data_IF_783857681209
#
_entry.id   IF_783857681209
#
_cell.length_a   1.000
_cell.length_b   1.000
_cell.length_c   1.000
_cell.angle_alpha   90.00
_cell.angle_beta   90.00
_cell.angle_gamma   90.00
#
_symmetry.space_group_name_H-M   'P 1'
#
loop_
_entity.id
_entity.type
_entity.pdbx_description
1 polymer ?
#
# COMPACT_ATOMS: atom_id res chain seq x y z
N UNK A 1 -9.51 24.31 8.04
CA UNK A 1 -8.89 23.41 8.93
C UNK A 1 -7.54 22.84 7.85
N UNK A 2 -6.75 23.13 9.63
CA UNK A 2 -4.97 23.27 9.18
C UNK A 2 -4.79 21.72 7.81
N UNK A 3 -4.08 22.35 6.72
CA UNK A 3 -3.22 21.86 5.63
C UNK A 3 -1.80 21.45 6.89
N UNK A 4 -1.75 20.29 7.46
CA UNK A 4 -0.78 19.86 7.95
C UNK A 4 0.06 19.22 6.84
N UNK A 5 0.78 20.07 6.15
CA UNK A 5 2.26 19.30 5.53
C UNK A 5 3.35 19.63 6.29
N UNK A 6 3.66 18.30 6.45
CA UNK A 6 4.81 17.62 7.21
C UNK A 6 6.16 18.17 5.92
N UNK A 7 6.75 18.90 6.50
CA UNK A 7 8.69 19.37 5.73
C UNK A 7 9.34 18.74 5.86
N UNK A 8 9.62 17.47 5.35
CA UNK A 8 10.98 16.91 5.50
C UNK A 8 11.51 16.79 4.73
N UNK A 9 12.46 17.91 5.07
CA UNK A 9 13.78 18.35 3.98
C UNK A 9 14.58 17.20 3.91
N UNK A 10 14.76 16.19 3.24
CA UNK A 10 16.29 15.57 2.71
C UNK A 10 17.24 16.05 1.78
N UNK A 11 18.12 16.07 2.49
CA UNK A 11 19.15 16.90 1.55
C UNK A 11 19.75 15.85 0.86
N UNK A 12 19.84 15.79 -0.61
CA UNK A 12 20.61 14.66 -1.51
C UNK A 12 21.85 15.33 -2.02
N UNK A 13 22.98 14.26 -1.89
CA UNK A 13 24.50 14.88 -2.17
C UNK A 13 24.39 14.13 -3.63
N UNK A 14 25.00 14.96 -4.55
CA UNK A 14 25.44 14.82 -6.03
C UNK A 14 26.25 15.07 -6.34
N UNK A 15 27.27 14.04 -7.06
CA UNK A 15 28.61 14.34 -7.26
C UNK A 15 28.57 14.83 -9.17
N UNK A 16 28.96 15.67 -9.44
CA UNK A 16 29.04 16.37 -10.70
C UNK A 16 30.81 16.97 -11.15
N UNK A 17 31.40 16.06 -11.82
CA UNK A 17 32.74 16.02 -12.31
C UNK A 17 33.41 16.91 -10.98
N UNK A 18 33.15 15.72 -9.98
CA UNK A 18 34.26 16.18 -8.49
C UNK A 18 33.69 17.07 -7.59
N UNK A 19 32.76 17.61 -7.86
CA UNK A 19 32.18 18.71 -7.27
C UNK A 19 30.94 18.62 -6.30
N UNK A 20 30.86 18.20 -4.71
CA UNK A 20 30.18 17.71 -4.37
C UNK A 20 28.91 19.19 -3.74
N UNK A 21 27.82 18.64 -4.30
CA UNK A 21 26.87 19.75 -4.49
C UNK A 21 25.68 19.53 -3.93
N UNK A 22 25.12 19.91 -2.51
CA UNK A 22 24.19 19.46 -1.58
C UNK A 22 22.97 20.44 -1.95
N UNK A 23 22.11 20.36 -2.86
CA UNK A 23 20.59 20.65 -2.97
C UNK A 23 19.62 20.36 -2.20
N UNK A 24 19.05 20.87 -2.02
CA UNK A 24 18.22 21.10 -1.16
C UNK A 24 16.15 20.81 -2.01
N UNK A 25 16.12 19.33 -2.39
CA UNK A 25 14.97 19.69 -2.69
C UNK A 25 13.77 19.06 -1.89
N UNK A 26 12.59 20.58 -2.20
CA UNK A 26 11.76 20.35 -1.43
C UNK A 26 10.58 19.00 -1.85
N UNK A 27 10.84 17.87 -1.09
CA UNK A 27 9.79 16.90 -1.14
C UNK A 27 8.60 16.81 -0.61
N UNK A 28 8.02 17.73 -1.19
CA UNK A 28 6.14 17.41 -1.07
C UNK A 28 5.77 15.83 -1.04
N UNK A 29 5.96 15.51 0.18
CA UNK A 29 5.64 13.97 0.43
C UNK A 29 4.02 14.13 0.24
N UNK A 30 3.06 13.26 -0.56
CA UNK A 30 1.73 13.18 -0.65
C UNK A 30 1.51 12.75 1.20
N UNK A 31 0.42 13.36 1.58
CA UNK A 31 0.04 12.80 3.27
C UNK A 31 0.05 11.47 3.12
N UNK A 32 0.19 10.69 3.77
CA UNK A 32 0.75 9.52 4.28
C UNK A 32 -0.34 8.81 3.47
N UNK A 33 -0.24 8.20 2.72
CA UNK A 33 -1.72 7.70 1.98
C UNK A 33 -2.12 6.31 2.81
N UNK A 34 -1.86 6.12 4.44
CA UNK A 34 -2.51 5.34 4.96
C UNK A 34 -3.90 5.77 5.63
N UNK A 35 -3.63 6.99 6.06
CA UNK A 35 -4.72 8.03 6.84
C UNK A 35 -6.07 7.35 6.92
N UNK A 36 -6.72 7.08 5.15
CA UNK A 36 -7.42 6.73 5.07
C UNK A 36 -8.51 5.71 4.95
N UNK A 37 -7.07 4.72 4.95
CA UNK A 37 -7.13 3.12 5.40
C UNK A 37 -7.60 3.13 7.30
N UNK A 38 -6.75 3.56 7.96
CA UNK A 38 -6.61 3.72 9.29
C UNK A 38 -8.16 4.40 9.47
N UNK A 39 -8.85 5.44 9.02
CA UNK A 39 -9.70 6.16 9.38
C UNK A 39 -10.97 5.48 9.01
N UNK A 40 -11.05 4.66 8.25
CA UNK A 40 -12.19 3.51 8.10
C UNK A 40 -12.52 2.47 8.91
N UNK A 41 -11.05 2.21 9.21
CA UNK A 41 -11.04 1.25 10.62
C UNK A 41 -11.74 1.38 11.54
N UNK A 42 -11.40 2.81 11.83
CA UNK A 42 -12.04 3.70 13.15
C UNK A 42 -12.96 4.11 13.74
N UNK A 43 -13.73 3.95 12.03
CA UNK A 43 -15.22 4.35 11.81
C UNK A 43 -15.72 3.15 11.87
N UNK A 44 -15.61 2.26 11.51
CA UNK A 44 -16.41 1.15 11.62
C UNK A 44 -16.14 0.39 13.36
N UNK A 45 -14.81 0.56 14.07
CA UNK A 45 -14.88 0.37 15.11
C UNK A 45 -15.78 1.01 16.08
N UNK A 46 -15.61 2.58 15.79
CA UNK A 46 -16.19 3.28 16.75
C UNK A 46 -17.42 3.58 16.55
N UNK A 47 -18.00 3.86 15.27
CA UNK A 47 -19.46 4.33 14.86
C UNK A 47 -20.07 2.78 13.89
N UNK A 48 -19.95 2.01 13.70
CA UNK A 48 -20.05 0.82 13.21
C UNK A 48 -20.45 0.97 12.07
N UNK A 49 -19.51 1.71 11.05
CA UNK A 49 -19.74 2.00 9.43
C UNK A 49 -19.55 0.91 9.03
N UNK A 50 -19.57 0.77 7.50
CA UNK A 50 -19.13 -0.33 6.80
C UNK A 50 -18.14 -0.12 6.55
N UNK A 51 -16.97 -1.27 6.84
CA UNK A 51 -15.82 -1.61 6.60
C UNK A 51 -15.67 -1.75 4.93
N UNK A 52 -14.91 -0.88 3.98
CA UNK A 52 -14.46 -0.71 2.94
C UNK A 52 -14.08 -1.85 2.40
N UNK A 53 -12.82 -2.41 3.27
CA UNK A 53 -12.16 -3.45 2.81
C UNK A 53 -12.36 -4.73 3.77
N UNK A 54 -13.52 -5.61 3.24
CA UNK A 54 -13.87 -6.99 3.87
C UNK A 54 -13.05 -7.94 3.50
N UNK A 55 -13.18 -8.60 4.93
CA UNK A 55 -11.80 -10.14 4.50
C UNK A 55 -12.18 -10.96 3.83
N UNK A 56 -13.45 -10.89 3.34
CA UNK A 56 -13.85 -12.25 2.34
C UNK A 56 -13.60 -11.85 0.97
N UNK A 57 -12.83 -10.22 0.70
CA UNK A 57 -11.62 -9.71 -0.43
C UNK A 57 -10.74 -10.13 -0.31
N UNK A 58 -10.22 -10.28 0.91
CA UNK A 58 -8.66 -10.88 1.34
C UNK A 58 -8.77 -12.65 0.94
N UNK A 59 -9.57 -13.24 1.25
CA UNK A 59 -10.01 -14.74 1.04
C UNK A 59 -9.65 -14.94 -0.82
N UNK A 60 -10.03 -14.13 -1.07
CA UNK A 60 -9.91 -14.32 -2.86
C UNK A 60 -8.57 -14.53 -3.57
N UNK A 61 -8.18 -13.07 -2.73
CA UNK A 61 -6.27 -12.84 -2.92
C UNK A 61 -5.93 -14.23 -2.69
N UNK A 62 -5.63 -14.78 -1.22
CA UNK A 62 -4.89 -15.77 -0.90
C UNK A 62 -5.39 -17.13 -1.49
N UNK A 63 -6.55 -17.37 -2.61
CA UNK A 63 -6.73 -18.62 -2.84
C UNK A 63 -6.14 -18.15 -4.71
N UNK A 64 -6.32 -16.97 -5.11
CA UNK A 64 -5.04 -16.67 -6.22
C UNK A 64 -3.50 -17.20 -6.09
N UNK A 65 -2.99 -16.53 -4.96
CA UNK A 65 -1.52 -16.57 -4.39
C UNK A 65 -1.26 -17.79 -4.26
N UNK A 66 -2.29 -18.99 -3.50
CA UNK A 66 -2.19 -20.55 -3.64
C UNK A 66 -2.08 -21.34 -4.53
N UNK A 67 -3.33 -20.76 -5.92
CA UNK A 67 -3.60 -21.29 -7.04
C UNK A 67 -1.99 -21.75 -8.15
N UNK A 68 -1.62 -20.26 -8.16
CA UNK A 68 -0.76 -19.91 -8.61
C UNK A 68 0.84 -20.69 -8.73
N UNK A 69 1.56 -20.90 -7.03
CA UNK A 69 2.54 -22.55 -7.28
C UNK A 69 1.64 -23.70 -7.93
N UNK A 70 0.74 -23.99 -7.82
CA UNK A 70 0.01 -24.74 -7.99
C UNK A 70 -0.10 -25.04 -9.62
N UNK A 71 -0.62 -24.08 -10.30
CA UNK A 71 -0.45 -24.04 -11.53
C UNK A 71 1.34 -23.81 -12.32
N UNK A 72 1.87 -23.55 -11.96
CA UNK A 72 2.82 -23.45 -12.29
C UNK A 72 3.92 -24.89 -12.51
N UNK A 73 3.53 -25.59 -11.42
CA UNK A 73 4.03 -27.31 -11.12
C UNK A 73 3.53 -28.07 -12.44
N UNK A 74 2.62 -27.60 -12.56
CA UNK A 74 1.63 -28.44 -13.62
C UNK A 74 1.70 -28.34 -15.34
N UNK A 75 1.75 -26.70 -14.99
CA UNK A 75 2.04 -26.56 -16.52
C UNK A 75 0.22 -26.06 -17.23
N UNK A 76 -0.62 -26.37 -15.91
CA UNK A 76 -2.31 -25.87 -16.49
C UNK A 76 -2.78 -25.03 -16.19
N UNK A 77 -3.82 -24.25 -16.21
CA UNK A 77 -4.55 -23.85 -15.59
C UNK A 77 -5.20 -24.57 -13.72
N UNK A 78 -5.27 -23.27 -12.60
CA UNK A 78 -5.67 -24.51 -11.92
C UNK A 78 -6.87 -23.18 -11.12
N UNK A 79 -7.72 -23.91 -10.96
CA UNK A 79 -8.78 -23.08 -10.16
C UNK A 79 -8.30 -22.63 -8.28
N UNK A 80 -8.43 -21.61 -7.98
CA UNK A 80 -8.28 -21.35 -6.75
C UNK A 80 -8.78 -22.29 -5.86
N UNK A 81 -8.85 -22.47 -4.69
CA UNK A 81 -9.78 -23.75 -3.68
C UNK A 81 -10.70 -23.05 -3.19
N UNK A 82 -11.38 -24.28 -3.11
CA UNK A 82 -13.35 -24.13 -2.51
C UNK A 82 -13.48 -22.86 -1.48
N UNK A 83 -14.40 -22.19 -1.54
CA UNK A 83 -14.41 -21.28 -0.40
C UNK A 83 -13.41 -19.97 -0.30
N UNK A 84 -12.90 -19.66 -0.95
CA UNK A 84 -11.80 -18.45 -1.85
C UNK A 84 -12.66 -17.71 -2.40
N UNK A 85 -13.84 -18.08 -3.04
CA UNK A 85 -14.95 -17.40 -4.21
C UNK A 85 -15.92 -16.40 -3.38
#
# INVERSE_FOLDING_TARGET
MSDSTIFLTNVVAIEIGGVRQDSKIKVTLPGYGTVQYYRNVADHLLMGEELIVKPEQARLVIGVIDAAPRSSAKGVSVSPALGCE
#
